data_IF_949919434498
#
_entry.id   IF_949919434498
#
_cell.length_a   1.000
_cell.length_b   1.000
_cell.length_c   1.000
_cell.angle_alpha   90.00
_cell.angle_beta   90.00
_cell.angle_gamma   90.00
#
_symmetry.space_group_name_H-M   'P 1'
#
loop_
_entity.id
_entity.type
_entity.pdbx_description
1 polymer ?
#
# COMPACT_ATOMS: atom_id res chain seq x y z
N UNK A 1 -10.59 2.14 14.25
CA UNK A 1 -11.20 1.24 15.80
C UNK A 1 -11.97 0.41 15.10
N UNK A 2 -11.30 -0.52 15.81
CA UNK A 2 -12.69 -2.39 15.27
C UNK A 2 -13.54 -2.14 16.91
N UNK A 3 -15.00 -1.65 16.12
CA UNK A 3 -16.39 -2.46 17.52
C UNK A 3 -15.65 -3.75 17.97
N UNK A 4 -15.56 -3.76 19.05
CA UNK A 4 -15.64 -5.52 19.66
C UNK A 4 -16.87 -6.14 19.15
N UNK A 5 -16.59 -7.42 19.04
CA UNK A 5 -18.08 -8.36 18.81
C UNK A 5 -19.29 -8.28 19.45
N UNK A 6 -19.04 -7.77 21.24
CA UNK A 6 -20.15 -7.35 21.71
C UNK A 6 -20.48 -6.73 22.22
N UNK A 7 -20.08 -5.12 21.44
CA UNK A 7 -20.79 -3.95 21.69
C UNK A 7 -21.94 -3.40 20.90
N UNK A 8 -22.62 -2.96 21.59
CA UNK A 8 -23.42 -2.01 20.61
C UNK A 8 -23.40 -1.42 19.86
N UNK A 9 -23.88 -1.52 18.70
CA UNK A 9 -23.21 -1.07 17.42
C UNK A 9 -23.70 0.97 17.40
N UNK A 10 -22.47 1.16 17.21
CA UNK A 10 -22.00 2.82 16.52
C UNK A 10 -23.43 3.38 15.24
N UNK A 11 -23.90 2.69 14.85
CA UNK A 11 -24.52 3.26 13.87
C UNK A 11 -26.19 3.66 14.47
N UNK A 12 -25.92 4.52 15.36
CA UNK A 12 -26.90 5.85 16.06
C UNK A 12 -26.67 7.23 15.64
N UNK A 13 -27.72 7.48 15.56
CA UNK A 13 -27.68 9.12 15.49
C UNK A 13 -28.92 9.97 16.43
N UNK A 14 -29.46 11.04 17.18
CA UNK A 14 -30.06 11.55 17.33
C UNK A 14 -31.54 10.78 16.90
N UNK A 15 -32.03 10.61 15.80
CA UNK A 15 -33.08 10.19 15.45
C UNK A 15 -33.40 8.56 15.30
N UNK A 16 -32.45 8.20 14.87
CA UNK A 16 -32.31 6.83 14.86
C UNK A 16 -31.49 6.30 15.41
N UNK A 17 -31.73 5.16 16.10
CA UNK A 17 -30.94 4.07 17.34
C UNK A 17 -31.08 2.99 16.70
N UNK A 18 -29.59 2.44 15.89
CA UNK A 18 -29.84 0.31 16.00
C UNK A 18 -29.72 -0.05 17.60
N UNK A 19 -30.18 -0.81 17.76
CA UNK A 19 -30.47 -1.92 19.43
C UNK A 19 -29.76 -3.28 18.69
N UNK A 20 -29.21 -3.81 17.72
CA UNK A 20 -27.85 -4.50 17.22
C UNK A 20 -26.92 -4.86 17.88
N UNK A 21 -25.95 -5.64 17.84
CA UNK A 21 -24.73 -6.16 18.52
C UNK A 21 -23.98 -5.64 17.10
N UNK A 22 -22.38 -5.08 16.90
CA UNK A 22 -22.16 -4.63 15.71
C UNK A 22 -21.67 -5.78 15.25
N UNK A 23 -21.76 -7.21 15.65
CA UNK A 23 -21.41 -7.96 14.80
C UNK A 23 -22.90 -9.01 13.96
N UNK A 24 -24.37 -7.82 14.65
CA UNK A 24 -25.16 -8.47 13.82
C UNK A 24 -25.78 -7.23 12.72
N UNK A 25 -26.67 -7.80 11.97
CA UNK A 25 -27.31 -7.10 10.52
C UNK A 25 -28.21 -5.72 11.45
N UNK A 26 -27.64 -4.66 11.21
CA UNK A 26 -28.42 -3.12 11.82
C UNK A 26 -29.73 -2.92 11.60
N UNK A 27 -31.24 -3.16 12.30
CA UNK A 27 -32.34 -3.06 12.66
C UNK A 27 -33.12 -1.49 12.06
N UNK A 28 -31.85 -0.88 11.17
CA UNK A 28 -32.65 0.72 10.95
C UNK A 28 -31.88 0.97 9.17
N UNK A 29 -32.82 1.43 8.42
CA UNK A 29 -32.31 2.32 7.63
C UNK A 29 -31.26 3.55 7.83
N UNK A 30 -30.89 4.43 6.40
CA UNK A 30 -30.13 5.31 6.55
C UNK A 30 -30.99 6.37 7.42
N UNK A 31 -30.32 7.68 7.83
CA UNK A 31 -30.67 8.47 8.19
C UNK A 31 -31.38 9.69 7.36
N UNK A 32 -32.17 10.58 6.79
CA UNK A 32 -32.64 11.21 6.37
C UNK A 32 -32.72 12.86 6.56
N UNK A 33 -32.24 12.85 8.02
CA UNK A 33 -32.23 14.42 8.38
C UNK A 33 -31.04 15.78 7.91
N UNK A 34 -31.14 16.44 7.74
CA UNK A 34 -30.48 17.19 7.47
C UNK A 34 -28.94 17.37 8.45
N UNK A 35 -28.31 17.43 8.09
CA UNK A 35 -26.68 18.29 9.08
C UNK A 35 -26.73 19.55 9.55
N UNK A 36 -27.01 19.74 10.83
CA UNK A 36 -27.27 20.97 11.53
C UNK A 36 -26.18 21.79 11.61
N UNK A 37 -24.63 21.35 11.72
CA UNK A 37 -23.42 21.77 11.45
C UNK A 37 -23.71 22.46 10.68
N UNK A 38 -22.28 23.71 11.18
CA UNK A 38 -21.85 25.19 10.22
C UNK A 38 -20.80 24.45 9.59
N UNK A 39 -20.83 25.06 8.09
CA UNK A 39 -20.00 25.17 7.28
C UNK A 39 -18.19 26.02 7.57
N UNK A 40 -17.41 26.30 7.38
CA UNK A 40 -15.91 26.96 7.89
C UNK A 40 -16.31 28.52 6.86
N UNK A 41 -17.33 29.01 6.16
CA UNK A 41 -18.03 29.97 6.07
C UNK A 41 -18.90 30.53 6.79
N UNK A 42 -19.36 29.67 7.52
CA UNK A 42 -20.49 29.88 8.40
C UNK A 42 -21.99 29.86 7.71
N UNK A 43 -22.20 29.17 7.20
CA UNK A 43 -23.46 28.79 6.31
C UNK A 43 -23.73 27.60 6.79
N UNK A 44 -24.96 26.87 7.01
CA UNK A 44 -25.42 25.41 7.03
C UNK A 44 -25.20 24.42 6.02
N UNK A 45 -24.54 23.55 7.19
CA UNK A 45 -24.39 22.19 6.39
C UNK A 45 -25.32 21.89 5.13
N UNK A 46 -24.62 21.46 3.78
CA UNK A 46 -25.73 20.54 2.54
C UNK A 46 -25.94 19.30 3.01
N UNK A 47 -25.20 19.14 3.53
CA UNK A 47 -25.10 17.41 3.93
C UNK A 47 -25.98 16.68 5.06
N UNK A 48 -26.00 15.62 5.17
CA UNK A 48 -27.02 14.47 5.86
C UNK A 48 -26.53 14.26 7.24
N UNK A 49 -27.17 13.74 8.14
CA UNK A 49 -27.20 13.38 9.85
C UNK A 49 -26.08 12.33 9.33
N UNK A 50 -25.11 11.95 10.50
CA UNK A 50 -23.97 11.41 10.49
C UNK A 50 -23.01 11.13 9.46
N UNK A 51 -23.32 11.51 8.32
CA UNK A 51 -22.48 11.63 6.83
C UNK A 51 -21.63 12.44 7.31
N UNK A 52 -20.11 12.46 6.46
CA UNK A 52 -19.03 13.31 6.15
C UNK A 52 -19.51 14.48 5.87
N UNK A 53 -19.33 15.83 6.54
CA UNK A 53 -20.18 17.01 5.61
C UNK A 53 -19.14 17.37 5.09
N UNK A 54 -19.67 17.64 3.36
CA UNK A 54 -19.76 18.48 2.18
C UNK A 54 -18.05 19.58 2.54
N UNK A 55 -17.22 19.94 2.05
CA UNK A 55 -16.53 20.94 2.09
C UNK A 55 -17.34 22.19 1.67
N UNK A 56 -18.18 21.85 0.47
CA UNK A 56 -18.51 23.06 -0.64
C UNK A 56 -20.11 23.52 -0.13
N UNK A 57 -20.41 24.57 -0.03
CA UNK A 57 -21.22 25.67 0.84
C UNK A 57 -21.97 25.88 -0.43
N UNK A 58 -23.57 25.86 -0.72
CA UNK A 58 -24.66 26.40 -1.17
C UNK A 58 -24.33 27.74 -2.10
N UNK A 59 -23.99 28.68 -1.01
CA UNK A 59 -23.89 29.81 -0.78
C UNK A 59 -22.60 30.03 -2.02
N UNK A 60 -21.62 29.94 -0.81
CA UNK A 60 -20.17 30.27 -1.68
C UNK A 60 -20.07 29.57 -2.97
N UNK A 61 -20.03 28.08 -3.29
CA UNK A 61 -19.77 26.98 -4.04
C UNK A 61 -20.73 26.65 -4.97
N UNK A 62 -21.39 27.86 -5.16
CA UNK A 62 -22.55 27.35 -6.50
C UNK A 62 -23.07 26.63 -7.59
N UNK A 63 -21.38 27.37 -7.74
CA UNK A 63 -21.05 26.46 -9.09
C UNK A 63 -20.39 24.83 -9.44
N UNK A 64 -20.21 24.70 -8.08
CA UNK A 64 -19.84 22.94 -8.22
C UNK A 64 -21.13 22.21 -7.11
N UNK A 65 -22.03 23.11 -6.64
CA UNK A 65 -23.12 22.30 -5.52
C UNK A 65 -24.37 22.20 -6.91
N UNK A 66 -24.17 23.04 -8.01
CA UNK A 66 -25.19 23.11 -8.95
C UNK A 66 -24.83 22.17 -10.13
N UNK A 67 -23.52 21.62 -10.31
CA UNK A 67 -22.89 20.74 -11.61
C UNK A 67 -23.69 19.56 -11.69
N UNK A 68 -24.58 19.72 -12.47
CA UNK A 68 -25.91 18.80 -13.24
C UNK A 68 -25.07 17.49 -12.96
N UNK A 69 -25.61 16.06 -12.47
CA UNK A 69 -25.77 15.00 -12.55
C UNK A 69 -26.33 13.72 -12.76
N UNK A 70 -27.33 14.54 -12.01
CA UNK A 70 -29.18 13.57 -12.07
C UNK A 70 -30.24 14.62 -12.34
N UNK A 71 -29.53 16.24 -12.43
CA UNK A 71 -30.89 16.44 -12.73
C UNK A 71 -31.60 17.31 -11.84
N UNK A 72 -31.25 17.11 -9.90
CA UNK A 72 -31.76 17.31 -8.79
C UNK A 72 -30.97 18.45 -8.22
N UNK A 73 -29.63 18.34 -8.24
CA UNK A 73 -28.20 18.93 -7.84
C UNK A 73 -28.71 20.34 -7.10
N UNK A 74 -29.34 21.37 -8.26
CA UNK A 74 -29.59 22.60 -8.26
C UNK A 74 -31.02 23.02 -7.38
N UNK A 75 -32.02 21.82 -6.93
CA UNK A 75 -33.10 21.84 -6.03
C UNK A 75 -32.72 22.74 -4.44
N UNK A 76 -33.46 23.53 -4.09
CA UNK A 76 -33.20 24.97 -3.01
C UNK A 76 -33.06 23.54 -1.43
N UNK A 77 -33.64 22.59 -1.68
CA UNK A 77 -33.35 21.52 -0.32
C UNK A 77 -32.42 20.27 -0.52
N UNK A 78 -32.00 20.34 -1.87
CA UNK A 78 -31.37 19.04 -2.34
C UNK A 78 -30.04 18.95 -1.40
N UNK A 79 -29.67 17.33 -0.76
CA UNK A 79 -28.74 17.01 0.07
C UNK A 79 -27.83 16.54 -0.38
N UNK A 80 -26.78 16.55 -0.03
CA UNK A 80 -25.50 15.90 -0.72
C UNK A 80 -24.79 14.90 0.24
N UNK A 81 -24.28 13.83 0.34
CA UNK A 81 -22.98 12.96 0.27
C UNK A 81 -21.83 12.81 0.16
N UNK A 82 -21.13 13.03 1.04
CA UNK A 82 -19.53 13.18 0.18
C UNK A 82 -19.10 11.49 0.46
N UNK A 83 -18.20 11.04 -0.55
CA UNK A 83 -18.06 9.90 -0.77
C UNK A 83 -16.53 9.91 -0.39
N UNK A 84 -16.48 8.95 0.50
CA UNK A 84 -15.06 9.24 0.78
C UNK A 84 -13.63 8.83 0.33
N UNK A 85 -14.10 7.72 -0.49
CA UNK A 85 -13.15 7.40 -1.51
C UNK A 85 -12.62 8.11 -2.44
N UNK A 86 -13.57 8.61 -2.96
CA UNK A 86 -13.13 9.62 -4.35
C UNK A 86 -13.27 11.02 -3.97
N UNK A 87 -13.98 11.54 -2.85
CA UNK A 87 -14.34 12.87 -2.64
C UNK A 87 -15.59 13.99 -3.41
N UNK A 88 -15.88 13.10 -4.45
CA UNK A 88 -17.22 13.67 -4.98
C UNK A 88 -18.09 13.61 -3.94
N UNK A 89 -18.95 14.86 -4.65
CA UNK A 89 -19.75 15.26 -3.41
C UNK A 89 -21.23 14.69 -4.53
N UNK A 90 -22.47 14.28 -3.81
CA UNK A 90 -23.41 13.75 -5.15
C UNK A 90 -24.59 13.86 -4.28
N UNK A 91 -25.90 14.44 -4.71
CA UNK A 91 -27.22 14.25 -4.33
C UNK A 91 -27.66 13.16 -3.95
N UNK A 92 -28.18 12.83 -2.85
CA UNK A 92 -28.78 11.86 -1.96
C UNK A 92 -29.37 11.42 -2.71
N UNK A 93 -30.49 11.24 -3.20
CA UNK A 93 -32.10 10.85 -3.72
C UNK A 93 -31.47 10.61 -5.03
N UNK A 94 -30.77 10.73 -5.60
CA UNK A 94 -30.14 10.32 -7.08
C UNK A 94 -29.43 9.31 -7.09
N UNK A 95 -28.17 9.49 -6.05
CA UNK A 95 -27.24 8.54 -5.43
C UNK A 95 -28.00 7.17 -4.88
N UNK A 96 -28.95 6.91 -3.83
CA UNK A 96 -29.40 6.34 -3.60
C UNK A 96 -30.33 5.47 -4.97
N UNK A 97 -31.03 6.15 -5.69
CA UNK A 97 -31.58 5.36 -6.88
C UNK A 97 -30.77 4.59 -7.56
N UNK A 98 -29.57 5.65 -7.54
CA UNK A 98 -28.07 4.62 -8.57
C UNK A 98 -27.72 3.99 -7.96
N UNK A 99 -27.45 3.27 -6.38
CA UNK A 99 -26.69 2.71 -5.95
C UNK A 99 -28.22 1.28 -5.91
N UNK A 100 -29.19 2.10 -5.39
CA UNK A 100 -30.31 0.27 -5.53
C UNK A 100 -30.50 0.08 -6.88
N UNK A 101 -30.93 0.48 -8.01
CA UNK A 101 -30.87 0.03 -8.95
C UNK A 101 -29.62 -1.01 -9.19
N UNK A 102 -28.93 -0.38 -9.36
CA UNK A 102 -27.02 -1.38 -9.50
C UNK A 102 -27.02 -2.33 -8.54
N UNK A 103 -27.72 -2.61 -7.68
CA UNK A 103 -27.76 -3.38 -6.91
C UNK A 103 -28.94 -4.42 -7.35
N UNK A 104 -29.62 -4.27 -7.29
CA UNK A 104 -31.31 -4.61 -7.71
C UNK A 104 -30.69 -5.71 -8.74
N UNK A 105 -30.26 -4.72 -10.17
CA UNK A 105 -30.26 -5.62 -11.49
C UNK A 105 -29.33 -6.29 -11.63
N UNK A 106 -27.88 -6.75 -10.77
CA UNK A 106 -27.02 -7.27 -9.75
C UNK A 106 -27.51 -8.89 -9.31
N UNK A 107 -28.93 -8.67 -9.07
CA UNK A 107 -29.39 -10.33 -8.13
C UNK A 107 -28.88 -11.28 -9.79
N UNK A 108 -29.49 -11.02 -11.01
CA UNK A 108 -29.20 -11.80 -11.84
C UNK A 108 -27.62 -12.12 -12.34
N UNK A 109 -26.94 -10.74 -12.20
CA UNK A 109 -25.78 -11.14 -11.88
C UNK A 109 -24.84 -11.82 -11.19
N UNK A 110 -24.36 -13.23 -11.40
CA UNK A 110 -23.30 -13.88 -10.24
C UNK A 110 -21.89 -13.09 -9.45
N UNK A 111 -22.20 -12.02 -9.90
CA UNK A 111 -20.79 -10.75 -10.02
C UNK A 111 -20.55 -10.44 -8.81
N UNK A 112 -19.84 -10.61 -7.81
CA UNK A 112 -19.54 -9.53 -6.59
C UNK A 112 -18.56 -8.21 -6.87
N UNK A 113 -20.12 -7.05 -6.59
CA UNK A 113 -19.32 -6.19 -7.06
C UNK A 113 -19.53 -5.12 -5.81
N UNK A 114 -18.91 -3.86 -5.69
CA UNK A 114 -18.91 -2.86 -4.98
C UNK A 114 -20.01 -1.65 -5.82
N UNK A 115 -20.97 -1.34 -5.28
CA UNK A 115 -21.13 -0.01 -5.78
C UNK A 115 -20.24 1.02 -6.35
N UNK A 116 -20.36 1.69 -7.40
CA UNK A 116 -19.54 2.29 -8.05
C UNK A 116 -20.09 4.39 -8.12
N UNK A 117 -19.05 5.10 -7.81
CA UNK A 117 -18.97 6.69 -7.85
C UNK A 117 -19.47 6.59 -9.35
N UNK A 118 -20.88 7.63 -9.65
CA UNK A 118 -21.31 7.70 -10.72
C UNK A 118 -20.66 8.95 -11.37
N UNK A 119 -20.06 9.64 -10.69
CA UNK A 119 -19.36 10.37 -11.53
C UNK A 119 -17.86 10.23 -12.29
N UNK A 120 -17.08 8.92 -11.41
CA UNK A 120 -15.70 9.02 -11.63
C UNK A 120 -15.29 7.13 -11.75
N UNK A 121 -16.67 6.51 -11.64
CA UNK A 121 -16.74 4.95 -11.43
C UNK A 121 -15.43 3.86 -10.18
N UNK A 122 -15.10 5.53 -9.29
CA UNK A 122 -14.52 4.76 -8.32
C UNK A 122 -15.49 4.19 -7.59
N UNK A 123 -14.95 2.43 -7.18
CA UNK A 123 -15.32 1.57 -5.86
C UNK A 123 -15.87 2.73 -4.86
N UNK A 124 -17.31 2.38 -4.37
CA UNK A 124 -17.68 3.36 -2.49
C UNK A 124 -17.57 1.66 -1.92
N UNK A 125 -16.72 2.06 -1.03
CA UNK A 125 -15.93 0.88 -0.15
C UNK A 125 -16.17 1.41 0.93
N UNK A 126 -16.72 2.85 1.29
CA UNK A 126 -16.78 3.32 2.48
C UNK A 126 -18.12 4.51 2.81
N UNK A 127 -19.35 4.16 3.11
CA UNK A 127 -20.18 4.80 3.11
C UNK A 127 -21.25 4.32 4.44
N UNK A 128 -21.40 5.50 5.15
CA UNK A 128 -22.20 5.09 6.25
C UNK A 128 -24.19 4.42 5.58
N UNK A 129 -24.80 4.93 4.88
CA UNK A 129 -25.50 5.05 3.86
C UNK A 129 -25.62 4.01 3.62
N UNK A 130 -24.82 3.25 2.57
CA UNK A 130 -24.61 1.95 2.26
C UNK A 130 -24.48 0.98 3.17
N UNK A 131 -23.45 0.73 3.93
CA UNK A 131 -23.30 0.27 4.88
C UNK A 131 -24.03 -1.54 4.55
N UNK A 132 -25.29 -1.34 4.66
CA UNK A 132 -26.04 -2.72 4.47
C UNK A 132 -26.00 -3.34 3.36
N UNK A 133 -25.44 -2.71 1.94
CA UNK A 133 -25.19 -3.15 1.28
C UNK A 133 -23.68 -3.56 0.48
N UNK A 134 -22.61 -2.89 1.06
CA UNK A 134 -21.29 -2.94 1.90
C UNK A 134 -20.71 -4.13 2.41
N UNK A 135 -21.66 -4.25 3.42
CA UNK A 135 -21.51 -5.43 4.20
C UNK A 135 -21.67 -6.79 3.55
N UNK A 136 -23.00 -6.66 2.53
CA UNK A 136 -23.41 -8.16 2.18
C UNK A 136 -22.28 -8.13 1.00
N UNK A 137 -21.62 -7.12 0.41
CA UNK A 137 -20.25 -7.56 -0.67
C UNK A 137 -19.19 -8.16 -0.09
N UNK A 138 -18.61 -7.43 1.19
CA UNK A 138 -17.80 -7.89 2.10
C UNK A 138 -18.17 -9.21 2.50
N UNK A 139 -19.60 -9.88 2.58
CA UNK A 139 -19.82 -10.77 3.35
C UNK A 139 -19.18 -12.53 2.27
N UNK A 140 -19.77 -11.80 0.95
CA UNK A 140 -19.75 -12.69 -0.04
C UNK A 140 -18.30 -13.04 -0.58
N UNK A 141 -17.45 -11.67 -0.66
CA UNK A 141 -16.02 -11.78 -1.01
C UNK A 141 -15.37 -12.46 0.57
N UNK A 142 -15.60 -12.87 1.93
CA UNK A 142 -15.30 -13.58 2.63
C UNK A 142 -15.36 -15.26 2.46
N UNK A 143 -16.59 -15.15 1.81
CA UNK A 143 -17.20 -16.79 1.64
C UNK A 143 -16.20 -17.28 -0.02
N UNK A 144 -16.17 -16.12 -0.84
CA UNK A 144 -14.99 -16.60 -1.46
C UNK A 144 -13.95 -16.69 -0.98
N UNK A 145 -13.19 -16.20 -0.59
CA UNK A 145 -12.18 -16.22 0.25
C UNK A 145 -11.45 -17.39 0.76
N UNK A 146 -12.62 -17.91 1.91
CA UNK A 146 -13.56 -19.46 2.85
C UNK A 146 -12.71 -20.60 1.22
N UNK A 147 -13.67 -20.50 0.71
CA UNK A 147 -13.70 -21.61 -0.93
C UNK A 147 -12.28 -21.51 -1.54
N UNK A 148 -11.72 -20.16 -1.85
CA UNK A 148 -10.15 -20.53 -2.42
C UNK A 148 -9.16 -20.71 -1.62
N UNK A 149 -9.05 -20.39 -0.48
CA UNK A 149 -7.72 -20.63 0.42
C UNK A 149 -7.73 -21.80 1.36
N UNK A 150 -8.55 -23.01 1.07
CA UNK A 150 -8.21 -24.09 1.74
C UNK A 150 -8.18 -24.05 3.16
N UNK A 151 -7.08 -25.06 3.72
CA UNK A 151 -7.12 -25.33 4.88
C UNK A 151 -6.22 -24.44 6.07
N UNK A 152 -5.73 -23.52 5.41
CA UNK A 152 -5.76 -22.04 6.07
C UNK A 152 -6.78 -21.26 6.78
N UNK A 153 -6.45 -20.59 8.14
CA UNK A 153 -7.98 -20.29 8.40
C UNK A 153 -7.91 -18.57 8.26
N UNK A 154 -8.60 -17.85 8.02
CA UNK A 154 -8.72 -16.92 7.62
C UNK A 154 -8.12 -15.86 9.09
N UNK A 155 -7.90 -16.62 10.12
CA UNK A 155 -7.13 -16.11 11.08
C UNK A 155 -5.81 -16.14 11.08
N UNK A 156 -5.24 -17.13 10.13
CA UNK A 156 -3.62 -16.93 9.96
C UNK A 156 -3.23 -16.14 9.25
N UNK A 157 -4.23 -16.30 8.17
CA UNK A 157 -3.83 -14.51 6.96
C UNK A 157 -3.67 -13.59 7.76
N UNK A 158 -4.66 -13.49 8.52
CA UNK A 158 -4.99 -12.02 9.00
C UNK A 158 -4.01 -12.12 10.24
N UNK A 159 -3.48 -12.74 11.18
CA UNK A 159 -2.39 -12.81 11.79
C UNK A 159 -0.90 -12.54 10.88
N UNK A 160 -0.67 -12.93 9.93
CA UNK A 160 0.20 -12.85 9.45
C UNK A 160 0.14 -11.35 8.67
N UNK A 161 -1.04 -10.98 8.58
CA UNK A 161 -0.86 -9.33 7.87
C UNK A 161 -0.61 -8.06 8.97
N UNK A 162 -1.44 -8.49 10.38
CA UNK A 162 -1.08 -7.99 11.10
C UNK A 162 0.45 -7.67 11.43
N UNK A 163 0.89 -8.30 11.41
CA UNK A 163 2.77 -9.20 11.66
C UNK A 163 3.42 -8.09 10.60
N UNK A 164 2.72 -8.49 9.35
CA UNK A 164 3.39 -7.83 8.63
C UNK A 164 3.53 -6.48 7.84
N UNK A 165 2.38 -5.67 8.68
CA UNK A 165 2.17 -4.03 8.71
C UNK A 165 3.09 -3.87 9.76
N UNK A 166 2.67 -4.28 11.30
CA UNK A 166 3.66 -3.54 12.20
C UNK A 166 5.29 -3.86 11.89
N UNK A 167 5.56 -4.78 11.20
CA UNK A 167 6.64 -4.73 10.69
C UNK A 167 6.85 -3.42 9.24
N UNK A 168 6.14 -3.28 8.72
CA UNK A 168 6.65 -2.54 7.43
C UNK A 168 6.70 -1.23 8.19
N UNK A 169 5.34 -0.56 9.33
CA UNK A 169 5.61 0.57 9.89
C UNK A 169 7.07 0.88 10.44
N UNK A 170 7.34 -0.11 11.23
CA UNK A 170 8.48 0.00 12.15
C UNK A 170 10.18 0.34 11.09
N UNK A 171 10.02 -0.78 10.22
CA UNK A 171 10.74 -0.28 8.93
C UNK A 171 10.73 0.99 8.02
N UNK A 172 9.75 1.28 7.80
CA UNK A 172 9.27 2.65 7.45
C UNK A 172 10.06 3.78 7.76
N UNK A 173 9.84 3.80 9.31
CA UNK A 173 9.88 4.91 10.74
C UNK A 173 11.42 4.85 10.63
N UNK A 174 12.27 3.65 10.16
CA UNK A 174 13.71 3.39 9.97
C UNK A 174 15.01 3.83 9.02
N UNK A 175 13.97 3.55 7.86
CA UNK A 175 14.60 4.10 6.39
C UNK A 175 15.40 5.41 6.91
N UNK A 176 16.66 5.98 6.25
CA UNK A 176 17.30 6.76 5.97
C UNK A 176 17.19 7.46 4.67
N UNK A 177 17.51 6.61 3.22
CA UNK A 177 17.73 7.08 1.77
C UNK A 177 16.52 6.41 1.14
N UNK A 178 15.84 5.60 1.82
CA UNK A 178 14.31 5.20 0.69
C UNK A 178 13.54 5.84 1.33
N UNK A 179 12.57 6.52 -0.03
CA UNK A 179 11.59 6.88 0.39
C UNK A 179 10.37 6.45 -0.72
N UNK A 180 9.18 5.89 0.10
CA UNK A 180 8.39 5.25 -1.39
C UNK A 180 6.65 5.91 -1.10
N UNK A 181 7.24 7.33 -1.74
CA UNK A 181 6.14 8.49 -2.54
C UNK A 181 4.98 7.32 -3.04
N UNK A 182 5.21 6.93 -3.86
CA UNK A 182 4.69 6.30 -5.08
C UNK A 182 4.24 5.19 -5.14
N UNK A 183 4.86 4.34 -4.38
CA UNK A 183 4.23 2.66 -3.90
C UNK A 183 4.45 2.81 -2.35
N UNK A 184 3.47 3.84 -1.71
CA UNK A 184 3.49 3.43 -0.54
C UNK A 184 1.27 3.11 -0.41
N UNK A 185 0.85 3.25 -1.16
CA UNK A 185 -0.17 2.52 -1.60
C UNK A 185 -0.21 0.74 -1.52
N UNK A 186 0.81 0.67 -1.97
CA UNK A 186 0.76 -0.87 -1.62
C UNK A 186 0.76 -1.04 -0.84
N UNK A 187 1.59 -0.83 0.51
CA UNK A 187 1.74 -1.39 1.57
C UNK A 187 0.59 -0.89 2.52
N UNK A 188 0.12 0.23 2.13
CA UNK A 188 -1.57 0.97 2.67
C UNK A 188 -2.78 -0.07 2.29
N UNK A 189 -2.46 -1.39 1.81
CA UNK A 189 -3.30 -2.23 1.88
C UNK A 189 -3.39 -2.86 3.04
N UNK A 190 -2.64 -3.34 3.39
CA UNK A 190 -2.72 -3.34 4.59
C UNK A 190 -3.52 -3.43 5.79
N UNK A 191 -3.58 -1.98 5.52
CA UNK A 191 -4.87 -1.31 6.30
C UNK A 191 -6.32 -1.68 5.89
N UNK A 192 -6.59 -1.89 4.86
CA UNK A 192 -7.98 -2.23 4.57
C UNK A 192 -8.42 -3.86 4.48
N UNK A 193 -8.73 -3.60 5.94
CA UNK A 193 -9.74 -5.12 6.25
C UNK A 193 -10.32 -5.93 5.43
N UNK A 194 -11.22 -5.15 4.72
CA UNK A 194 -11.43 -6.22 3.12
C UNK A 194 -10.52 -6.26 2.12
N UNK A 195 -9.52 -5.37 1.83
CA UNK A 195 -8.61 -6.41 1.03
C UNK A 195 -7.97 -7.44 0.95
N UNK A 196 -8.66 -8.20 -0.43
CA UNK A 196 -8.30 -9.80 -0.23
C UNK A 196 -6.67 -9.88 -0.62
N UNK A 197 -6.05 -10.73 0.59
CA UNK A 197 -4.79 -10.79 0.42
C UNK A 197 -4.72 -12.54 1.02
N UNK A 198 -4.39 -13.10 -0.54
CA UNK A 198 -3.54 -14.43 -0.14
C UNK A 198 -2.28 -14.61 0.42
N UNK A 199 -2.24 -16.01 0.51
CA UNK A 199 -0.51 -16.10 1.26
C UNK A 199 0.34 -15.14 0.01
N UNK A 200 0.32 -15.61 -1.08
CA UNK A 200 1.55 -15.12 -2.09
C UNK A 200 1.27 -13.78 -2.59
N UNK A 201 0.39 -13.00 -2.08
CA UNK A 201 0.75 -11.38 -1.90
C UNK A 201 1.50 -11.32 -0.29
N UNK A 202 0.99 -11.86 0.17
CA UNK A 202 1.37 -11.44 1.75
C UNK A 202 3.25 -11.97 1.41
N UNK A 203 3.67 -12.92 1.36
CA UNK A 203 4.74 -13.23 0.99
C UNK A 203 5.76 -12.40 0.11
N UNK A 204 4.82 -11.71 -1.16
CA UNK A 204 5.63 -10.90 -2.03
C UNK A 204 6.08 -9.90 -1.32
N UNK A 205 4.96 -9.24 -0.67
CA UNK A 205 5.09 -7.92 0.01
C UNK A 205 5.96 -8.29 1.30
N UNK A 206 6.16 -9.18 1.99
CA UNK A 206 6.94 -9.44 2.80
C UNK A 206 8.44 -9.08 2.07
N UNK A 207 8.49 -10.24 0.91
CA UNK A 207 10.13 -10.13 0.00
C UNK A 207 10.11 -8.55 -0.29
N UNK A 208 9.22 -8.11 -0.78
CA UNK A 208 9.85 -6.31 -0.80
C UNK A 208 10.28 -6.10 -0.39
N UNK A 209 9.18 -6.01 1.26
CA UNK A 209 9.86 -5.24 2.53
C UNK A 209 11.56 -5.72 3.18
N UNK A 210 11.61 -7.26 2.33
CA UNK A 210 13.21 -7.44 2.92
C UNK A 210 13.87 -6.60 2.10
N UNK A 211 13.70 -6.73 1.12
CA UNK A 211 14.78 -5.81 -0.14
C UNK A 211 15.15 -4.81 -0.31
N UNK A 212 13.68 -3.72 0.33
CA UNK A 212 13.82 -2.14 0.36
C UNK A 212 15.00 -2.05 1.58
N UNK A 213 14.95 -2.96 2.84
CA UNK A 213 15.71 -3.14 3.94
C UNK A 213 17.02 -3.24 3.33
N UNK A 214 17.56 -4.08 3.11
CA UNK A 214 18.58 -4.28 2.07
C UNK A 214 19.30 -3.35 1.25
N UNK A 215 18.25 -2.56 0.74
CA UNK A 215 19.42 -1.25 -0.77
C UNK A 215 19.19 -0.24 0.78
N UNK A 216 18.39 -0.11 1.24
CA UNK A 216 18.78 1.12 2.62
C UNK A 216 19.97 0.64 3.05
N UNK A 217 19.81 -0.44 3.51
CA UNK A 217 21.27 -0.43 4.13
C UNK A 217 22.72 0.20 2.96
N UNK A 218 22.77 -0.39 2.28
CA UNK A 218 23.41 -0.73 1.20
C UNK A 218 23.51 1.07 0.68
N UNK A 219 22.98 1.36 0.39
CA UNK A 219 22.58 3.37 0.05
C UNK A 219 23.29 4.30 1.47
N UNK A 220 22.93 3.72 3.14
CA UNK A 220 23.36 4.05 3.59
C UNK A 220 25.19 3.90 3.79
N UNK A 221 25.78 2.67 3.52
CA UNK A 221 27.25 2.33 3.70
C UNK A 221 27.72 2.69 2.45
N UNK A 222 27.05 2.87 1.66
CA UNK A 222 27.74 3.27 -0.08
C UNK A 222 27.63 4.99 -0.31
N UNK A 223 26.98 5.69 0.58
CA UNK A 223 27.05 7.12 0.51
C UNK A 223 27.92 7.63 0.75
N UNK A 224 28.96 7.67 1.20
CA UNK A 224 30.15 8.17 1.39
C UNK A 224 31.01 8.29 0.36
N UNK A 225 30.98 6.39 -0.37
CA UNK A 225 32.01 6.41 -1.18
C UNK A 225 31.81 6.47 -2.65
N UNK A 226 30.13 5.82 -2.78
CA UNK A 226 29.85 5.66 -3.96
C UNK A 226 28.33 6.41 -4.26
N UNK A 227 28.12 7.93 -3.92
CA UNK A 227 27.01 8.55 -4.09
C UNK A 227 25.59 8.19 -5.07
N UNK A 228 26.61 8.37 -6.62
CA UNK A 228 25.88 8.49 -7.75
C UNK A 228 25.87 7.06 -8.57
N UNK A 229 27.15 6.20 -8.31
CA UNK A 229 27.38 4.97 -9.17
C UNK A 229 26.48 3.97 -8.17
N UNK A 230 25.59 4.09 -7.01
CA UNK A 230 25.07 2.89 -6.20
C UNK A 230 23.45 3.05 -6.56
N UNK A 231 23.44 4.73 -6.31
CA UNK A 231 21.39 5.25 -6.38
C UNK A 231 20.82 4.40 -7.97
N UNK A 232 21.21 4.58 -9.05
CA UNK A 232 20.89 4.85 -10.30
C UNK A 232 20.10 3.25 -10.24
N UNK A 233 21.27 2.33 -10.21
CA UNK A 233 20.58 0.91 -10.46
C UNK A 233 20.12 0.19 -8.96
N UNK A 234 20.27 0.47 -7.90
CA UNK A 234 19.41 0.43 -7.00
C UNK A 234 17.84 0.78 -6.68
N UNK A 235 18.30 2.02 -7.44
CA UNK A 235 16.82 2.41 -7.85
C UNK A 235 15.75 1.74 -9.03
N UNK A 236 16.71 1.31 -10.25
CA UNK A 236 16.15 0.20 -10.84
C UNK A 236 15.41 -1.08 -10.55
N UNK A 237 16.45 -1.75 -9.49
CA UNK A 237 15.86 -2.92 -8.94
C UNK A 237 14.72 -2.09 -7.90
N UNK A 238 14.41 -1.49 -7.05
CA UNK A 238 13.61 -0.72 -6.73
C UNK A 238 12.38 -0.35 -7.33
N UNK A 239 11.92 0.01 -8.85
CA UNK A 239 11.04 0.07 -9.77
C UNK A 239 10.86 -1.44 -9.93
N UNK A 240 11.82 -1.93 -10.40
CA UNK A 240 11.47 -3.63 -10.82
C UNK A 240 10.54 -4.35 -9.41
N UNK A 241 10.67 -4.09 -8.51
CA UNK A 241 9.98 -4.60 -7.44
C UNK A 241 8.28 -4.68 -7.30
N UNK A 242 8.29 -3.38 -7.71
CA UNK A 242 6.79 -2.77 -7.92
C UNK A 242 6.29 -2.97 -8.92
N UNK A 243 7.27 -3.43 -10.65
CA UNK A 243 6.40 -3.54 -11.43
C UNK A 243 5.82 -4.95 -12.11
N UNK A 244 5.79 -5.49 -11.39
CA UNK A 244 5.63 -7.20 -11.19
C UNK A 244 3.90 -7.40 -11.25
N UNK A 245 3.38 -8.61 -11.45
CA UNK A 245 1.87 -8.31 -11.21
C UNK A 245 1.78 -8.76 -9.72
N UNK A 246 0.73 -7.34 -9.15
CA UNK A 246 0.51 -7.75 -7.78
C UNK A 246 -0.30 -8.91 -6.99
N UNK A 247 -0.43 -9.70 -7.95
CA UNK A 247 -1.33 -10.95 -7.88
C UNK A 247 -0.85 -12.03 -7.21
N UNK A 248 0.34 -12.38 -7.36
CA UNK A 248 1.57 -13.33 -7.16
C UNK A 248 2.47 -13.28 -6.59
N UNK A 249 3.83 -13.95 -5.90
CA UNK A 249 4.48 -13.88 -5.01
C UNK A 249 5.88 -14.11 -6.75
N UNK A 250 6.70 -13.48 -6.31
CA UNK A 250 8.09 -13.57 -7.37
C UNK A 250 8.47 -14.89 -7.50
N UNK A 251 8.72 -15.45 -8.94
CA UNK A 251 9.17 -16.81 -8.67
C UNK A 251 10.69 -16.65 -8.02
N UNK A 252 11.06 -18.16 -7.90
CA UNK A 252 12.27 -17.88 -7.19
C UNK A 252 13.52 -17.87 -7.63
N UNK A 253 13.77 -17.61 -9.20
CA UNK A 253 14.45 -17.60 -9.65
C UNK A 253 14.91 -15.91 -9.89
N UNK A 254 13.43 -15.38 -9.58
CA UNK A 254 13.49 -13.91 -9.31
C UNK A 254 14.10 -13.12 -8.18
N UNK A 255 13.77 -14.21 -7.27
CA UNK A 255 14.42 -13.93 -6.18
C UNK A 255 15.64 -14.09 -5.69
N UNK A 256 16.45 -15.10 -6.38
CA UNK A 256 17.65 -15.50 -6.78
C UNK A 256 18.48 -14.53 -7.49
N UNK A 257 18.17 -14.05 -8.45
CA UNK A 257 19.09 -12.98 -9.29
C UNK A 257 18.76 -11.58 -8.49
N UNK A 258 17.56 -10.72 -7.75
CA UNK A 258 17.84 -9.56 -7.19
C UNK A 258 18.76 -10.17 -6.05
N UNK A 259 18.98 -11.02 -5.00
CA UNK A 259 19.74 -11.23 -4.11
C UNK A 259 21.29 -11.34 -4.74
N UNK A 260 21.21 -11.88 -5.52
CA UNK A 260 22.82 -12.01 -6.38
C UNK A 260 23.68 -10.70 -6.64
N UNK A 261 22.48 -9.25 -7.29
CA UNK A 261 22.96 -8.29 -7.28
C UNK A 261 22.73 -7.72 -6.27
N UNK A 262 22.51 -7.40 -5.19
CA UNK A 262 22.60 -7.08 -3.71
C UNK A 262 23.94 -7.61 -3.13
N UNK A 263 24.25 -8.64 -3.18
CA UNK A 263 25.05 -9.07 -2.97
C UNK A 263 26.69 -8.68 -3.63
N UNK A 264 26.43 -8.50 -5.27
CA UNK A 264 27.48 -7.74 -5.87
C UNK A 264 27.40 -6.33 -5.55
N UNK A 265 26.22 -5.84 -5.52
CA UNK A 265 26.78 -4.15 -4.69
C UNK A 265 27.47 -4.01 -3.41
N UNK A 266 26.77 -4.87 -2.58
CA UNK A 266 27.64 -5.23 -1.08
C UNK A 266 29.63 -5.26 -1.20
N UNK A 267 29.48 -5.84 -2.46
CA UNK A 267 30.95 -6.50 -2.42
C UNK A 267 31.72 -5.03 -3.30
N UNK A 268 30.96 -4.30 -4.08
CA UNK A 268 31.42 -3.26 -5.01
C UNK A 268 31.77 -1.91 -4.17
N UNK A 269 30.68 -1.99 -2.54
CA UNK A 269 30.79 -1.19 -1.48
C UNK A 269 31.86 -1.05 -0.70
N UNK A 270 32.49 -2.45 -0.46
CA UNK A 270 33.66 -3.45 0.21
C UNK A 270 34.82 -2.80 -0.50
N UNK A 271 35.30 -3.09 -1.68
CA UNK A 271 36.25 -2.90 -2.45
C UNK A 271 36.01 -1.50 -2.77
N UNK A 272 35.71 -0.51 -2.74
CA UNK A 272 35.66 0.81 -2.90
C UNK A 272 36.33 1.48 -1.75
N UNK A 273 35.60 1.14 -0.60
CA UNK A 273 36.09 0.96 0.85
C UNK A 273 37.58 0.37 1.60
N UNK A 274 37.83 -0.30 0.42
CA UNK A 274 39.35 -1.27 0.61
C UNK A 274 40.55 0.00 -0.03
N UNK A 275 39.99 0.13 -1.64
CA UNK A 275 40.59 0.80 -2.38
C UNK A 275 40.75 2.59 -1.56
N UNK A 276 40.05 2.97 -0.98
CA UNK A 276 40.09 4.43 -0.27
C UNK A 276 41.18 4.09 1.11
N UNK A 277 40.62 2.93 1.85
CA UNK A 277 41.82 2.63 2.67
C UNK A 277 43.72 2.81 2.47
N UNK A 278 43.53 2.09 1.30
CA UNK A 278 44.86 1.74 0.66
C UNK A 278 45.38 3.13 0.14
N UNK A 279 44.56 3.50 -0.69
CA UNK A 279 45.10 4.69 -0.95
C UNK A 279 45.70 5.92 0.05
N UNK A 280 45.26 6.13 1.47
CA UNK A 280 45.06 6.81 2.54
C UNK A 280 46.25 6.82 3.27
N UNK A 281 46.72 5.16 3.43
CA UNK A 281 47.68 4.74 4.36
C UNK A 281 48.44 3.84 3.95
N UNK A 282 48.80 3.73 2.41
CA UNK A 282 50.17 2.58 1.58
C UNK A 282 51.11 3.72 1.85
N UNK A 283 52.13 3.78 2.41
CA UNK A 283 53.17 4.51 2.16
C UNK A 283 54.18 3.60 0.62
N UNK A 284 54.10 2.65 1.12
CA UNK A 284 54.84 1.74 0.15
C UNK A 284 53.88 0.80 -0.81
N UNK A 285 54.51 0.55 -2.27
CA UNK A 285 53.74 -0.38 -3.02
C UNK A 285 53.49 -1.20 -2.60
N UNK A 286 51.98 -2.15 -2.94
CA UNK A 286 51.96 -2.95 -2.72
C UNK A 286 52.86 -3.97 -3.18
N UNK A 287 52.87 -5.45 -2.97
CA UNK A 287 52.93 -6.85 -3.72
C UNK A 287 52.52 -7.25 -4.60
N UNK A 288 53.34 -7.61 -5.74
CA UNK A 288 53.07 -8.11 -6.75
C UNK A 288 51.45 -8.77 -6.66
N UNK A 289 51.36 -9.72 -5.63
CA UNK A 289 50.60 -10.89 -5.79
C UNK A 289 49.32 -9.69 -4.97
N UNK A 290 49.30 -9.08 -4.36
CA UNK A 290 47.97 -8.09 -3.41
C UNK A 290 47.57 -6.92 -4.48
N UNK A 291 48.64 -6.67 -5.37
CA UNK A 291 48.05 -5.86 -7.08
C UNK A 291 47.51 -6.73 -7.64
N UNK A 292 47.99 -7.62 -7.82
CA UNK A 292 47.21 -8.99 -9.11
C UNK A 292 45.73 -9.24 -7.90
N UNK A 293 45.88 -9.40 -6.79
CA UNK A 293 44.64 -9.43 -6.33
C UNK A 293 43.35 -8.43 -6.47
N UNK A 294 44.05 -7.20 -6.23
CA UNK A 294 43.11 -5.82 -6.55
C UNK A 294 42.62 -5.91 -7.91
N UNK A 295 43.20 -5.99 -8.54
CA UNK A 295 43.46 -6.03 -10.13
C UNK A 295 41.99 -7.21 -9.93
N UNK A 296 42.06 -7.80 -10.14
CA UNK A 296 41.42 -9.29 -9.99
C UNK A 296 39.94 -8.64 -9.23
N UNK A 297 39.82 -8.58 -8.59
CA UNK A 297 38.85 -7.21 -7.35
C UNK A 297 37.70 -6.75 -8.24
N UNK A 298 38.86 -5.63 -8.73
CA UNK A 298 38.13 -4.54 -9.37
C UNK A 298 37.31 -5.37 -10.70
N UNK A 299 37.85 -6.49 -11.72
CA UNK A 299 37.64 -7.13 -12.40
C UNK A 299 36.05 -7.86 -12.19
N UNK A 300 35.97 -8.38 -11.27
CA UNK A 300 34.95 -8.90 -10.83
C UNK A 300 33.40 -8.07 -10.23
N UNK A 301 34.18 -7.09 -9.80
CA UNK A 301 33.45 -5.69 -8.96
C UNK A 301 32.64 -5.01 -10.61
N UNK A 302 33.48 -5.14 -11.68
CA UNK A 302 32.88 -4.32 -12.57
C UNK A 302 32.09 -5.30 -13.82
N UNK A 303 32.14 -6.50 -13.14
CA UNK A 303 31.65 -7.55 -14.41
C UNK A 303 30.47 -7.24 -14.72
N UNK A 304 29.87 -7.23 -15.99
CA UNK A 304 28.53 -7.62 -16.33
C UNK A 304 28.00 -8.64 -16.63
N UNK A 305 26.54 -8.79 -16.03
CA UNK A 305 25.80 -10.29 -16.25
C UNK A 305 25.53 -10.82 -14.31
N UNK A 306 24.82 -11.64 -14.66
CA UNK A 306 25.24 -12.51 -12.77
C UNK A 306 26.07 -12.89 -12.58
N UNK A 307 26.07 -12.39 -11.27
CA UNK A 307 26.97 -12.87 -10.38
C UNK A 307 26.52 -14.07 -9.67
N UNK A 308 27.44 -14.65 -10.17
CA UNK A 308 27.80 -16.54 -9.25
C UNK A 308 28.14 -16.65 -8.22
N UNK A 309 27.49 -17.97 -7.96
CA UNK A 309 28.35 -18.65 -6.18
C UNK A 309 29.76 -18.26 -6.26
N UNK A 310 30.15 -18.85 -8.06
CA UNK A 310 31.80 -19.32 -7.88
C UNK A 310 32.80 -17.62 -7.98
N UNK A 311 31.80 -16.35 -8.59
CA UNK A 311 32.22 -14.74 -8.45
C UNK A 311 32.64 -14.96 -6.56
N UNK A 312 31.62 -14.97 -6.16
CA UNK A 312 31.67 -15.14 -4.62
C UNK A 312 32.49 -15.44 -4.06
N UNK A 313 32.70 -16.84 -4.13
CA UNK A 313 34.06 -17.50 -3.54
C UNK A 313 35.15 -16.86 -4.24
N UNK A 314 35.52 -16.48 -5.24
CA UNK A 314 36.51 -16.04 -6.05
C UNK A 314 36.77 -14.79 -5.27
N UNK A 315 35.78 -13.76 -5.19
CA UNK A 315 35.74 -12.81 -4.19
C UNK A 315 36.33 -12.93 -2.88
N UNK A 316 35.72 -13.51 -2.47
CA UNK A 316 36.02 -14.20 -0.70
C UNK A 316 37.57 -14.57 -0.71
N UNK A 317 37.82 -15.61 -1.32
CA UNK A 317 39.57 -15.73 -1.74
C UNK A 317 40.23 -14.55 -2.24
N UNK A 318 40.29 -13.76 -2.51
CA UNK A 318 41.14 -12.49 -3.17
C UNK A 318 41.05 -11.71 -2.13
N UNK A 319 39.89 -11.60 -1.00
CA UNK A 319 39.87 -10.51 0.13
C UNK A 319 41.08 -11.23 1.09
N UNK A 320 40.92 -12.43 1.11
CA UNK A 320 42.29 -12.90 1.94
C UNK A 320 43.40 -12.81 1.81
N UNK A 321 43.92 -12.51 0.69
CA UNK A 321 45.27 -12.20 0.28
C UNK A 321 45.80 -10.89 0.93
N UNK A 322 44.62 -9.70 0.71
CA UNK A 322 44.64 -8.57 1.49
C UNK A 322 44.00 -8.36 2.20
N UNK A 323 44.04 -9.47 3.34
CA UNK A 323 43.58 -8.94 5.44
C UNK A 323 44.39 -8.32 6.07
N UNK A 324 45.49 -8.81 5.39
CA UNK A 324 47.15 -7.84 6.30
C UNK A 324 47.67 -6.46 5.84
N UNK A 325 46.80 -6.03 4.93
CA UNK A 325 46.94 -4.57 4.72
C UNK A 325 46.64 -3.48 5.89
#
# INVERSE_FOLDING_TARGET
>A
MWASMLTPCAYQCKHLKCTRLCSEPCNRGPCNEPCHEKLKCGHTCIGICREPCPRECRICDKNIVQEILFGTEDEPDARFVLLPDCKHIIEVTALDKFVNDSYNNSQEDTAIRFPECPRCKQNIRRCMRYMPILNRVHNLIAQVKKKIVGNQTEKEINGRRILLMTDFRRTEANWKEISLRENKEFFNRLDDPYYFLNDGILIRMKNILTFLNEIDKLLIDGRKALPKILRLPLHHIIKYLFAQPQNRNFAEQQIKDIEAELIRFRRVIYYEALLKFINENSKCALKPDEQNSLDSLKHLTKKTGRFTDIDKENFDSLIKTLENL
#
